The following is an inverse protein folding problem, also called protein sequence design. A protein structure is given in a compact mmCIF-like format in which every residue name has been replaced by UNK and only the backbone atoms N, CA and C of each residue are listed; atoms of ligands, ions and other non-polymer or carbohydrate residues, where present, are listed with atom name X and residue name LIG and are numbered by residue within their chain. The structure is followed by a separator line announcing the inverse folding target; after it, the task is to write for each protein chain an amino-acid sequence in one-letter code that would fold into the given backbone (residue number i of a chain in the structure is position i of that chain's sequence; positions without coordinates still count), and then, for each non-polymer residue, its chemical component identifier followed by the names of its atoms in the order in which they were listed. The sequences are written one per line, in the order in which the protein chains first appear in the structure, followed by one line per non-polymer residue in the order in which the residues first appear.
data_IF_706918894150
#
_entry.id   IF_706918894150
#
_cell.length_a   1.000
_cell.length_b   1.000
_cell.length_c   1.000
_cell.angle_alpha   90.00
_cell.angle_beta   90.00
_cell.angle_gamma   90.00
#
_symmetry.space_group_name_H-M   'P 1'
#
loop_
_entity.id
_entity.type
_entity.pdbx_description
1 polymer ?
#
# COMPACT_ATOMS: atom_id res chain seq x y z
N UNK A 1 -3.88 -38.46 29.39
CA UNK A 1 -3.96 -36.52 29.58
C UNK A 1 -5.38 -36.47 29.17
N UNK A 2 -5.72 -35.69 30.06
CA UNK A 2 -7.68 -35.57 29.61
C UNK A 2 -7.95 -34.09 28.97
N UNK A 3 -8.96 -34.46 28.25
CA UNK A 3 -9.31 -33.51 27.38
C UNK A 3 -9.16 -32.39 27.97
N UNK A 4 -9.14 -31.38 29.22
CA UNK A 4 -9.06 -30.52 29.84
C UNK A 4 -7.35 -29.88 29.31
N UNK A 5 -6.29 -31.05 29.28
CA UNK A 5 -5.00 -30.53 29.36
C UNK A 5 -4.47 -29.84 27.87
N UNK A 6 -5.56 -30.67 26.90
CA UNK A 6 -5.28 -30.39 25.61
C UNK A 6 -6.22 -29.03 25.41
N UNK A 7 -7.15 -28.79 25.66
CA UNK A 7 -8.07 -27.62 25.91
C UNK A 7 -7.51 -25.93 25.97
N UNK A 8 -6.65 -26.28 27.01
CA UNK A 8 -5.54 -25.45 28.13
C UNK A 8 -4.21 -24.99 27.13
N UNK A 9 -3.91 -26.28 26.44
CA UNK A 9 -2.40 -26.27 26.00
C UNK A 9 -3.08 -25.41 24.63
N UNK A 10 -4.32 -25.51 23.44
CA UNK A 10 -4.82 -25.16 22.54
C UNK A 10 -4.81 -23.25 22.81
N UNK A 11 -5.83 -23.42 24.18
CA UNK A 11 -6.13 -21.89 24.31
C UNK A 11 -4.31 -20.97 24.71
N UNK A 12 -3.10 -21.86 25.04
CA UNK A 12 -1.98 -20.57 25.34
C UNK A 12 -1.52 -21.02 24.07
N UNK A 13 -2.09 -21.73 23.12
CA UNK A 13 -1.16 -21.46 21.62
C UNK A 13 -2.45 -20.22 20.87
N UNK A 14 -3.63 -20.39 21.13
CA UNK A 14 -4.33 -19.49 20.25
C UNK A 14 -3.99 -17.77 21.15
N UNK A 15 -3.58 -17.64 22.40
CA UNK A 15 -2.90 -16.57 23.28
C UNK A 15 -1.40 -15.99 22.92
N UNK A 16 -1.01 -17.29 22.58
CA UNK A 16 0.58 -16.76 21.81
C UNK A 16 0.66 -15.78 20.90
N UNK A 17 -0.26 -16.89 19.57
CA UNK A 17 -0.40 -16.38 18.38
C UNK A 17 -1.41 -14.90 18.38
N UNK A 18 -2.18 -14.31 19.12
CA UNK A 18 -2.85 -13.10 19.57
C UNK A 18 -1.93 -12.28 19.80
N UNK A 19 -0.70 -12.62 21.33
CA UNK A 19 0.34 -11.65 21.07
C UNK A 19 1.08 -11.44 20.21
N UNK A 20 1.43 -12.00 19.21
CA UNK A 20 2.61 -12.31 18.26
C UNK A 20 1.78 -11.65 17.18
N UNK A 21 0.32 -11.43 16.90
CA UNK A 21 0.00 -10.80 16.03
C UNK A 21 -0.65 -9.05 16.14
N UNK A 22 -0.24 -9.05 17.75
CA UNK A 22 -0.81 -7.88 18.68
C UNK A 22 0.80 -6.93 18.45
N UNK A 23 1.68 -7.38 18.90
CA UNK A 23 2.84 -7.13 18.30
C UNK A 23 3.59 -6.67 16.88
N UNK A 24 3.08 -7.45 16.18
CA UNK A 24 3.06 -6.90 14.51
C UNK A 24 2.30 -6.05 14.38
N UNK A 25 0.96 -5.60 15.10
CA UNK A 25 0.15 -4.47 14.87
C UNK A 25 0.70 -3.76 15.53
N UNK A 26 1.38 -3.83 16.74
CA UNK A 26 2.32 -2.50 17.76
C UNK A 26 3.46 -2.31 16.79
N UNK A 27 4.34 -3.32 16.13
CA UNK A 27 4.95 -2.41 15.02
C UNK A 27 4.62 -1.77 14.12
N UNK A 28 3.84 -0.24 14.93
CA UNK A 28 3.61 1.02 14.32
C UNK A 28 4.72 1.59 13.29
N UNK A 29 3.40 1.70 12.45
CA UNK A 29 3.45 2.89 11.65
C UNK A 29 4.99 4.01 12.32
N UNK A 30 6.21 3.78 11.69
CA UNK A 30 7.02 4.57 12.10
C UNK A 30 6.64 5.68 10.62
N UNK A 31 6.23 7.05 11.00
CA UNK A 31 6.03 7.57 10.24
C UNK A 31 6.43 7.52 8.75
N UNK A 32 5.82 7.07 7.89
CA UNK A 32 5.95 6.73 6.33
C UNK A 32 7.21 8.43 5.66
N UNK A 33 8.38 8.50 5.93
CA UNK A 33 8.52 9.68 5.57
C UNK A 33 7.84 10.20 4.48
N UNK A 34 7.27 11.57 4.44
CA UNK A 34 6.42 12.19 3.53
C UNK A 34 7.14 12.43 1.90
N UNK A 35 8.40 12.29 2.14
CA UNK A 35 9.73 12.01 0.79
C UNK A 35 10.28 10.62 0.28
N UNK A 36 9.36 9.65 0.68
CA UNK A 36 9.58 8.66 0.24
C UNK A 36 9.82 8.47 -0.84
N UNK A 37 10.55 8.43 -1.89
CA UNK A 37 11.12 8.49 -3.55
C UNK A 37 10.74 6.96 -4.03
N UNK A 38 9.77 6.94 -5.15
CA UNK A 38 9.33 5.83 -5.32
C UNK A 38 10.25 4.99 -6.55
N UNK A 39 10.28 3.89 -6.03
CA UNK A 39 10.99 3.03 -7.15
C UNK A 39 10.39 2.52 -7.91
N UNK A 40 11.51 1.92 -9.14
CA UNK A 40 10.64 1.46 -10.39
C UNK A 40 9.61 0.83 -10.31
N UNK A 41 9.57 -0.65 -9.39
CA UNK A 41 8.76 -1.53 -9.03
C UNK A 41 7.61 -1.08 -8.74
N UNK A 42 7.53 -0.07 -7.59
CA UNK A 42 6.38 0.76 -6.97
C UNK A 42 5.85 1.63 -8.13
N UNK A 43 6.47 2.31 -9.20
CA UNK A 43 5.92 2.74 -9.96
C UNK A 43 5.08 2.01 -11.02
N UNK A 44 5.72 1.00 -11.69
CA UNK A 44 5.15 -0.49 -12.22
C UNK A 44 4.24 -1.02 -11.43
N UNK A 45 3.98 -1.31 -10.30
CA UNK A 45 2.94 -1.60 -9.73
C UNK A 45 1.73 -0.54 -9.88
N UNK A 46 1.55 0.32 -9.64
CA UNK A 46 1.31 2.14 -9.80
C UNK A 46 0.68 1.81 -10.90
N UNK A 47 1.54 1.96 -11.80
CA UNK A 47 0.44 1.89 -13.18
C UNK A 47 -0.04 0.87 -13.54
N UNK A 48 0.00 -0.44 -13.14
CA UNK A 48 -1.28 -1.68 -13.31
C UNK A 48 -2.26 -1.47 -12.53
N UNK A 49 -2.07 -1.02 -11.41
CA UNK A 49 -3.14 -0.48 -10.60
C UNK A 49 -3.86 0.30 -10.85
N UNK A 50 -3.18 1.18 -11.81
CA UNK A 50 -4.35 2.41 -12.62
C UNK A 50 -4.93 1.89 -13.81
N UNK A 51 -4.33 0.82 -14.11
CA UNK A 51 -5.36 -0.19 -15.64
C UNK A 51 -6.31 -0.62 -14.88
N UNK A 52 -6.25 -1.55 -13.76
CA UNK A 52 -7.41 -2.17 -13.61
C UNK A 52 -8.28 -1.49 -12.78
N UNK A 53 -8.14 -0.41 -11.73
CA UNK A 53 -8.88 0.19 -10.88
C UNK A 53 -9.25 1.12 -11.08
N UNK A 54 -8.39 2.16 -12.47
CA UNK A 54 -8.61 3.46 -12.33
C UNK A 54 -8.04 4.18 -11.21
N UNK A 55 -8.99 5.77 -11.19
CA UNK A 55 -8.42 6.56 -10.29
C UNK A 55 -9.22 6.06 -9.02
N UNK A 56 -9.12 5.14 -8.70
CA UNK A 56 -9.62 4.87 -7.34
C UNK A 56 -8.65 4.90 -6.25
N UNK A 57 -8.53 5.85 -5.36
CA UNK A 57 -6.94 6.20 -4.51
C UNK A 57 -7.12 5.00 -3.12
N UNK A 58 -8.32 4.77 -2.53
CA UNK A 58 -8.62 3.49 -1.46
C UNK A 58 -8.07 2.12 -2.43
N UNK A 59 -8.16 1.68 -3.39
CA UNK A 59 -7.68 0.59 -3.76
C UNK A 59 -6.47 0.87 -4.06
N UNK A 60 -5.79 1.67 -4.61
CA UNK A 60 -4.41 2.09 -5.14
C UNK A 60 -3.49 2.20 -4.13
N UNK A 61 -4.25 2.97 -2.65
CA UNK A 61 -3.27 2.21 -1.89
C UNK A 61 -3.04 1.28 -1.22
N UNK A 62 -4.24 0.38 -1.26
CA UNK A 62 -3.87 -0.74 -0.89
C UNK A 62 -3.08 -2.03 -1.63
N UNK A 63 -2.62 -1.21 -3.01
CA UNK A 63 -1.79 -2.22 -3.76
C UNK A 63 -0.67 -1.71 -3.30
N UNK A 64 -0.38 -0.27 -3.29
CA UNK A 64 1.40 0.29 -3.43
C UNK A 64 1.41 0.36 -1.88
N UNK A 65 0.94 -0.47 -1.36
CA UNK A 65 1.44 -0.30 0.47
C UNK A 65 2.46 -0.10 1.22
N UNK A 66 3.39 0.12 0.37
CA UNK A 66 4.97 0.96 0.90
C UNK A 66 4.40 2.37 0.75
N UNK A 67 3.40 3.16 0.36
CA UNK A 67 2.91 4.70 0.05
C UNK A 67 2.20 5.17 1.08
N UNK A 68 1.85 6.17 1.14
CA UNK A 68 0.62 6.75 2.01
C UNK A 68 -0.12 6.88 1.12
N UNK A 69 -1.74 7.09 0.96
CA UNK A 69 -2.97 7.90 0.00
C UNK A 69 -2.71 8.93 -0.29
N UNK A 70 -1.65 9.67 0.26
CA UNK A 70 -1.48 11.15 0.24
C UNK A 70 -0.06 11.08 -0.93
N UNK A 71 0.63 10.09 -0.54
CA UNK A 71 1.87 9.89 -1.64
C UNK A 71 1.52 9.15 -3.01
N UNK A 72 0.43 8.56 -3.26
CA UNK A 72 -0.16 7.75 -3.76
C UNK A 72 -0.95 8.94 -4.92
N UNK A 73 -1.79 10.16 -4.23
CA UNK A 73 -2.21 11.04 -4.49
C UNK A 73 -1.54 12.01 -5.78
N UNK A 74 -0.01 12.28 -5.16
CA UNK A 74 0.63 13.30 -5.43
C UNK A 74 1.41 12.87 -6.90
N UNK A 75 1.55 11.22 -6.33
CA UNK A 75 1.93 10.40 -7.56
C UNK A 75 0.78 10.40 -9.31
N UNK A 76 -0.53 10.37 -8.59
CA UNK A 76 -1.46 10.59 -10.21
C UNK A 76 -1.65 11.82 -10.80
N UNK A 77 -1.23 12.99 -9.48
CA UNK A 77 -1.69 14.41 -10.11
C UNK A 77 -0.61 14.32 -11.02
N UNK A 78 0.56 14.08 -10.48
CA UNK A 78 2.08 14.21 -11.31
C UNK A 78 2.53 13.65 -12.64
N UNK A 79 1.06 12.14 -12.89
CA UNK A 79 1.08 11.60 -13.90
C UNK A 79 -0.14 12.31 -14.63
N UNK A 80 -1.12 12.64 -14.35
CA UNK A 80 -1.97 13.76 -15.33
C UNK A 80 -1.46 14.68 -15.94
N UNK A 81 -0.27 15.47 -15.09
CA UNK A 81 0.33 17.13 -15.22
C UNK A 81 1.46 16.73 -16.42
N UNK A 82 1.71 15.10 -16.33
CA UNK A 82 2.74 14.89 -17.44
C UNK A 82 2.13 14.58 -18.53
N UNK A 83 1.01 13.74 -18.28
CA UNK A 83 0.44 13.63 -19.81
C UNK A 83 -0.28 14.51 -20.71
N UNK A 84 -0.52 15.59 -19.92
CA UNK A 84 -1.21 16.58 -20.29
C UNK A 84 0.05 17.46 -20.61
N UNK A 85 0.88 17.72 -21.13
CA UNK A 85 2.14 18.34 -21.64
C UNK A 85 3.01 17.70 -22.91
N UNK A 86 2.54 16.22 -23.09
CA UNK A 86 2.70 15.45 -23.94
C UNK A 86 1.78 15.62 -25.12
N UNK A 87 0.17 16.32 -24.48
CA UNK A 87 -0.50 16.38 -25.44
C UNK A 87 -0.67 17.69 -26.10
N UNK A 88 -0.33 18.74 -25.01
CA UNK A 88 -0.24 20.07 -25.86
C UNK A 88 1.20 20.10 -26.50
N UNK A 89 2.48 19.61 -26.38
CA UNK A 89 3.32 19.74 -27.21
C UNK A 89 3.19 18.63 -29.02
N UNK A 90 2.57 17.70 -28.47
CA UNK A 90 1.80 17.26 -29.59
C UNK A 90 0.93 18.14 -30.22
N UNK A 91 -0.13 19.14 -29.84
CA UNK A 91 -0.70 20.53 -30.57
C UNK A 91 0.01 21.48 -30.96
N UNK A 92 1.68 21.27 -30.61
CA UNK A 92 2.12 22.72 -31.27
C UNK A 92 3.19 22.48 -32.51
N UNK A 93 3.25 20.86 -32.50
CA UNK A 93 3.39 20.35 -34.34
C UNK A 93 2.84 20.35 -35.42
N UNK A 94 1.97 20.43 -34.83
CA UNK A 94 0.38 20.51 -35.83
C UNK A 94 0.37 22.26 -36.41
#
# INVERSE_FOLDING_TARGET
MQINDLLKENYLILHQIHQYAHQIHKCKHKSRPLNQKWSDEEGQLMDYALTIFGVNYKALSNVVTSKSKDQVYQRIRYLKDKQRKKQDAQFQQE
#
